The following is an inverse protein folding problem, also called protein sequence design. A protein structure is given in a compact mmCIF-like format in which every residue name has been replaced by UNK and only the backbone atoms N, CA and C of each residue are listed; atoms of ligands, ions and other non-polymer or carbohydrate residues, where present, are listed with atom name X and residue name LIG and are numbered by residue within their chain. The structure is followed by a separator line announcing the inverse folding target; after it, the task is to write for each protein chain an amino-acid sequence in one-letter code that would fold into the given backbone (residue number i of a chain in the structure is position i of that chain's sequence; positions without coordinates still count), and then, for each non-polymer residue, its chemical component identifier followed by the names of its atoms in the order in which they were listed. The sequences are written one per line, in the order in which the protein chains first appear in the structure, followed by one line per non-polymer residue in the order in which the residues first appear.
data_IF_431049044114
#
_entry.id   IF_431049044114
#
_cell.length_a   1.000
_cell.length_b   1.000
_cell.length_c   1.000
_cell.angle_alpha   90.00
_cell.angle_beta   90.00
_cell.angle_gamma   90.00
#
_symmetry.space_group_name_H-M   'P 1'
#
loop_
_entity.id
_entity.type
_entity.pdbx_description
1 polymer ?
#
# COMPACT_ATOMS: atom_id res chain seq x y z
N UNK A 1 -22.52 19.41 14.54
CA UNK A 1 -22.16 19.90 13.72
C UNK A 1 -21.54 19.02 12.68
N UNK A 2 -22.01 18.79 11.67
CA UNK A 2 -21.21 17.85 10.61
C UNK A 2 -20.53 18.46 9.45
N UNK A 3 -19.72 18.37 9.98
CA UNK A 3 -18.29 18.53 8.77
C UNK A 3 -18.09 17.66 7.50
N UNK A 4 -19.44 18.27 6.58
CA UNK A 4 -18.67 17.62 5.30
C UNK A 4 -17.86 17.83 4.51
N UNK A 5 -16.95 16.62 4.20
CA UNK A 5 -15.61 16.90 3.22
C UNK A 5 -15.61 17.46 2.03
N UNK A 6 -15.42 18.98 1.92
CA UNK A 6 -15.83 19.80 0.45
C UNK A 6 -15.39 18.77 -0.85
N UNK A 7 -16.50 19.06 -1.98
CA UNK A 7 -15.75 18.09 -3.14
C UNK A 7 -14.30 18.79 -3.55
N UNK A 8 -14.31 19.46 -3.34
CA UNK A 8 -12.60 20.09 -3.76
C UNK A 8 -11.74 19.26 -2.71
N UNK A 9 -12.13 18.87 -1.52
CA UNK A 9 -11.06 18.02 -0.69
C UNK A 9 -11.31 16.60 -0.89
N UNK A 10 -12.33 16.11 -1.39
CA UNK A 10 -13.11 15.14 -1.75
C UNK A 10 -12.35 14.68 -3.50
N UNK A 11 -12.00 15.44 -4.29
CA UNK A 11 -11.45 15.21 -5.89
C UNK A 11 -9.62 15.37 -5.24
N UNK A 12 -9.19 16.55 -4.61
CA UNK A 12 -7.76 15.94 -3.67
C UNK A 12 -7.53 14.72 -3.22
N UNK A 13 -8.32 13.78 -2.81
CA UNK A 13 -8.21 12.80 -2.07
C UNK A 13 -8.48 12.10 -3.21
N UNK A 14 -9.13 11.88 -4.07
CA UNK A 14 -9.23 11.12 -5.09
C UNK A 14 -8.11 11.09 -6.29
N UNK A 15 -7.35 12.17 -6.76
CA UNK A 15 -6.34 12.38 -7.37
C UNK A 15 -5.22 12.06 -6.36
N UNK A 16 -4.89 11.64 -5.57
CA UNK A 16 -4.23 10.80 -5.22
C UNK A 16 -4.12 9.35 -5.12
N UNK A 17 -5.42 8.77 -5.99
CA UNK A 17 -5.33 7.27 -6.32
C UNK A 17 -5.82 7.28 -7.37
N UNK A 18 -5.40 8.46 -8.69
CA UNK A 18 -5.56 7.72 -9.69
C UNK A 18 -4.81 6.67 -10.61
N UNK A 19 -4.39 5.80 -9.66
CA UNK A 19 -3.06 4.36 -9.83
C UNK A 19 -3.71 3.62 -8.67
N UNK A 20 -4.58 3.45 -8.03
CA UNK A 20 -4.52 2.81 -6.68
C UNK A 20 -5.98 2.40 -6.73
N UNK A 21 -6.98 1.44 -7.02
CA UNK A 21 -8.24 1.11 -7.43
C UNK A 21 -8.57 0.03 -6.29
N UNK A 22 -8.15 0.44 -4.76
CA UNK A 22 -8.54 -0.42 -3.71
C UNK A 22 -8.22 0.50 -2.44
N UNK A 23 -8.17 1.36 -2.50
CA UNK A 23 -7.19 2.25 -1.17
C UNK A 23 -8.11 3.13 -0.43
N UNK A 24 -9.38 3.07 -0.60
CA UNK A 24 -10.36 4.34 -0.05
C UNK A 24 -11.61 3.32 0.59
N UNK A 25 -12.04 2.28 0.66
CA UNK A 25 -12.98 1.88 1.30
C UNK A 25 -12.58 2.13 2.60
N UNK A 26 -11.52 1.15 3.15
CA UNK A 26 -11.31 1.10 4.33
C UNK A 26 -11.21 2.62 5.13
N UNK A 27 -10.44 3.34 4.73
CA UNK A 27 -10.31 4.66 5.59
C UNK A 27 -11.57 5.38 5.25
N UNK A 28 -12.84 5.47 4.53
CA UNK A 28 -13.60 5.59 4.01
C UNK A 28 -14.67 5.20 5.55
N UNK A 29 -14.82 3.88 5.11
CA UNK A 29 -15.61 3.26 6.58
C UNK A 29 -14.93 3.55 8.11
N UNK A 30 -13.60 3.53 8.17
CA UNK A 30 -12.85 4.33 9.29
C UNK A 30 -13.68 5.57 9.80
N UNK A 31 -13.87 6.40 8.80
CA UNK A 31 -14.14 8.08 9.01
C UNK A 31 -15.35 7.85 9.07
N UNK A 32 -16.10 7.15 8.64
CA UNK A 32 -17.56 7.01 8.89
C UNK A 32 -18.03 6.40 10.18
N UNK A 33 -16.89 5.37 10.48
CA UNK A 33 -17.64 4.69 11.90
C UNK A 33 -16.80 5.54 12.73
N UNK A 34 -15.91 6.16 13.09
CA UNK A 34 -15.72 7.22 14.01
C UNK A 34 -16.69 8.86 13.80
N UNK A 35 -17.05 9.13 12.89
CA UNK A 35 -18.72 10.27 12.64
C UNK A 35 -19.53 9.46 13.00
N UNK A 36 -19.75 8.71 13.35
CA UNK A 36 -20.83 8.78 13.94
C UNK A 36 -20.97 7.82 15.43
N UNK A 37 -19.47 7.86 16.12
CA UNK A 37 -19.53 7.81 17.56
C UNK A 37 -20.05 6.08 18.00
N UNK A 38 -19.23 5.57 17.23
CA UNK A 38 -19.78 3.88 17.74
C UNK A 38 -18.29 3.36 18.13
N UNK A 39 -18.24 3.58 19.54
CA UNK A 39 -17.97 2.92 20.66
C UNK A 39 -18.72 1.39 20.29
N UNK A 40 -18.44 0.40 21.12
CA UNK A 40 -19.04 -0.83 21.06
C UNK A 40 -20.64 -0.70 21.37
N UNK A 41 -21.73 -1.08 20.21
CA UNK A 41 -22.97 -1.70 21.07
C UNK A 41 -23.94 -0.59 21.58
N UNK A 42 -24.45 0.04 20.91
CA UNK A 42 -26.23 0.49 20.50
C UNK A 42 -26.63 1.09 19.57
N UNK A 43 -26.39 1.15 18.10
CA UNK A 43 -28.02 1.94 18.08
C UNK A 43 -28.14 0.79 16.04
N UNK A 44 -29.46 0.56 16.26
CA UNK A 44 -30.06 -0.24 15.55
C UNK A 44 -30.82 0.73 13.77
N UNK A 45 -30.51 2.34 14.29
CA UNK A 45 -31.50 3.13 13.50
C UNK A 45 -30.59 4.10 12.95
N UNK A 46 -29.19 4.05 12.47
CA UNK A 46 -28.58 4.90 11.44
C UNK A 46 -28.07 3.70 10.44
N UNK A 47 -28.77 4.34 9.36
CA UNK A 47 -28.48 3.61 7.98
C UNK A 47 -27.09 4.28 7.38
N UNK A 48 -26.23 3.80 7.06
CA UNK A 48 -24.36 3.96 6.65
C UNK A 48 -24.29 3.57 5.32
N UNK A 49 -24.39 4.40 4.30
CA UNK A 49 -24.23 3.75 3.12
C UNK A 49 -22.27 3.82 2.71
N UNK A 50 -21.44 3.23 3.06
CA UNK A 50 -20.50 3.09 2.32
C UNK A 50 -20.42 2.90 0.36
N UNK A 51 -19.93 4.01 0.19
CA UNK A 51 -19.74 3.65 -1.57
C UNK A 51 -18.00 3.15 -1.88
N UNK A 52 -17.82 2.35 -2.34
CA UNK A 52 -16.44 1.63 -2.98
C UNK A 52 -16.66 2.21 -4.39
N UNK A 53 -15.52 3.60 -4.18
CA UNK A 53 -15.53 3.96 -6.46
C UNK A 53 -14.50 2.93 -6.87
N UNK A 54 -14.90 2.51 -7.54
CA UNK A 54 -13.75 1.45 -8.04
C UNK A 54 -13.03 2.15 -10.01
N UNK A 55 -12.47 2.71 -9.79
CA UNK A 55 -11.63 3.18 -11.25
C UNK A 55 -11.24 2.18 -11.62
N UNK A 56 -11.75 1.93 -13.01
CA UNK A 56 -11.65 0.74 -14.20
C UNK A 56 -10.53 1.18 -14.75
N UNK A 57 -9.32 0.57 -15.47
CA UNK A 57 -8.59 1.00 -16.81
C UNK A 57 -9.48 0.76 -18.09
N UNK A 58 -9.07 2.44 -18.68
CA UNK A 58 -10.43 2.37 -20.18
C UNK A 58 -10.56 1.08 -20.92
N UNK A 59 -11.65 0.73 -20.58
CA UNK A 59 -11.57 -0.63 -22.19
C UNK A 59 -11.43 -0.14 -23.10
N UNK A 60 -10.85 -0.48 -23.94
CA UNK A 60 -10.47 -0.25 -25.80
C UNK A 60 -12.01 -0.90 -26.17
N UNK A 61 -13.09 -0.23 -26.20
CA UNK A 61 -14.29 -0.12 -27.18
C UNK A 61 -15.18 1.57 -26.89
N UNK A 62 -15.24 1.99 -25.45
CA UNK A 62 -16.39 2.92 -25.42
C UNK A 62 -16.12 3.99 -24.93
N UNK A 63 -15.20 4.70 -25.87
CA UNK A 63 -15.24 6.05 -26.31
C UNK A 63 -15.72 6.83 -27.55
N UNK A 64 -16.55 7.16 -27.96
CA UNK A 64 -17.05 7.86 -29.14
C UNK A 64 -16.81 9.20 -28.67
N UNK A 65 -16.44 10.07 -29.83
CA UNK A 65 -16.50 11.60 -29.34
C UNK A 65 -15.99 12.21 -28.00
N UNK A 66 -15.05 12.43 -27.77
CA UNK A 66 -14.33 13.96 -27.56
C UNK A 66 -13.04 13.83 -27.67
N UNK A 67 -12.32 14.96 -28.45
CA UNK A 67 -11.30 14.98 -29.32
C UNK A 67 -9.81 14.32 -29.04
N UNK A 68 -9.36 13.75 -29.86
CA UNK A 68 -8.47 12.44 -29.70
C UNK A 68 -7.48 13.10 -30.74
N UNK A 69 -6.58 14.58 -30.51
CA UNK A 69 -5.76 15.17 -31.45
C UNK A 69 -4.38 15.66 -30.48
N UNK A 70 -4.81 15.57 -28.89
CA UNK A 70 -3.65 16.67 -27.91
C UNK A 70 -2.32 15.78 -27.91
N UNK A 71 -2.14 14.53 -27.25
CA UNK A 71 -1.47 13.88 -26.55
C UNK A 71 -0.32 12.98 -27.13
N UNK A 72 -0.60 13.05 -29.06
CA UNK A 72 0.74 11.68 -29.25
C UNK A 72 1.92 12.54 -29.82
N UNK A 73 2.12 13.92 -30.01
CA UNK A 73 2.72 14.35 -31.15
C UNK A 73 4.05 15.46 -30.22
N UNK A 74 4.87 14.15 -29.63
CA UNK A 74 5.81 14.81 -29.13
C UNK A 74 7.23 13.66 -28.20
N UNK A 75 7.85 12.70 -29.43
CA UNK A 75 9.56 12.98 -29.42
C UNK A 75 9.53 11.43 -30.29
N UNK A 76 10.26 12.46 -31.15
CA UNK A 76 11.19 12.26 -32.19
C UNK A 76 12.29 12.99 -32.38
N UNK A 77 13.68 12.73 -32.83
CA UNK A 77 14.51 11.61 -32.37
C UNK A 77 15.68 11.83 -32.81
N UNK A 78 16.95 11.73 -32.11
CA UNK A 78 18.23 11.64 -32.42
C UNK A 78 19.35 11.06 -31.33
N UNK A 79 20.05 10.42 -31.05
CA UNK A 79 20.97 10.13 -32.40
C UNK A 79 22.22 10.42 -32.00
N UNK A 80 23.14 9.37 -31.76
CA UNK A 80 24.62 9.17 -31.19
C UNK A 80 25.26 8.08 -30.80
N UNK A 81 26.70 7.56 -31.07
CA UNK A 81 27.23 6.66 -31.01
C UNK A 81 28.01 6.34 -30.23
N UNK A 82 28.42 5.31 -29.49
CA UNK A 82 29.23 4.75 -28.93
C UNK A 82 29.51 3.67 -27.66
N UNK A 83 30.39 3.04 -27.64
CA UNK A 83 30.92 1.95 -26.62
C UNK A 83 30.51 0.86 -26.08
N UNK A 84 31.23 -0.54 -26.78
CA UNK A 84 31.61 -1.72 -25.67
C UNK A 84 31.52 -1.90 -24.20
N UNK A 85 31.10 -2.84 -23.86
CA UNK A 85 30.60 -4.27 -24.04
C UNK A 85 29.80 -4.88 -22.71
N UNK A 86 29.29 -5.63 -22.68
CA UNK A 86 28.98 -7.30 -23.35
C UNK A 86 27.74 -7.60 -23.54
N UNK A 87 27.42 -8.88 -24.62
CA UNK A 87 26.03 -9.99 -24.23
C UNK A 87 26.06 -10.78 -24.62
N UNK A 88 25.17 -12.01 -24.72
CA UNK A 88 24.52 -11.53 -23.65
C UNK A 88 24.39 -14.21 -23.27
N UNK A 89 23.37 -14.23 -22.75
CA UNK A 89 22.32 -15.51 -22.67
C UNK A 89 20.89 -15.37 -22.95
N UNK A 90 20.84 -14.88 -23.86
CA UNK A 90 18.99 -15.08 -24.03
C UNK A 90 18.32 -16.59 -24.03
N UNK A 91 16.64 -16.60 -23.31
CA UNK A 91 15.40 -15.76 -23.07
C UNK A 91 14.78 -16.50 -22.47
N UNK A 92 13.44 -16.62 -22.70
CA UNK A 92 12.61 -15.13 -23.69
C UNK A 92 11.48 -14.52 -22.61
N UNK A 93 10.80 -13.73 -22.76
CA UNK A 93 9.63 -13.01 -22.30
C UNK A 93 9.68 -11.85 -21.81
N UNK A 94 8.46 -11.31 -22.16
CA UNK A 94 8.10 -9.44 -21.85
C UNK A 94 8.86 -9.16 -20.18
N UNK A 95 9.59 -8.47 -19.58
CA UNK A 95 9.33 -7.27 -18.77
C UNK A 95 8.82 -8.02 -17.32
N UNK A 96 8.46 -9.07 -17.14
CA UNK A 96 7.77 -9.23 -15.69
C UNK A 96 8.93 -9.45 -14.59
N UNK A 97 8.64 -8.69 -13.43
CA UNK A 97 9.19 -8.80 -12.25
C UNK A 97 9.37 -10.03 -11.48
N UNK A 98 10.77 -10.46 -11.61
CA UNK A 98 10.39 -11.63 -11.15
C UNK A 98 10.76 -12.16 -9.78
N UNK A 99 11.11 -11.41 -9.00
CA UNK A 99 11.18 -10.60 -7.63
C UNK A 99 10.97 -9.74 -7.34
N UNK A 100 10.36 -9.25 -6.11
CA UNK A 100 10.15 -7.73 -5.28
C UNK A 100 10.90 -7.64 -4.26
N UNK A 101 11.58 -6.73 -3.50
CA UNK A 101 12.18 -6.84 -2.03
C UNK A 101 11.07 -6.13 -1.27
N UNK A 102 10.39 -6.78 -0.73
CA UNK A 102 8.92 -5.89 0.48
C UNK A 102 9.82 -5.91 1.87
N UNK A 103 9.04 -4.41 2.85
CA UNK A 103 9.03 -4.52 3.75
C UNK A 103 7.38 -4.87 4.18
N UNK A 104 7.07 -5.52 5.70
CA UNK A 104 5.77 -5.63 5.77
C UNK A 104 5.50 -5.01 7.48
N UNK A 105 4.13 -5.07 7.41
CA UNK A 105 3.35 -5.22 8.96
C UNK A 105 2.67 -6.09 8.80
N UNK A 106 2.59 -6.67 9.83
CA UNK A 106 1.37 -8.28 10.26
C UNK A 106 0.76 -7.54 11.98
N UNK A 107 -0.53 -7.65 11.35
CA UNK A 107 -1.59 -7.73 12.44
C UNK A 107 -2.47 -9.27 12.54
N UNK A 108 -2.53 -10.21 13.49
CA UNK A 108 -3.42 -10.82 13.39
C UNK A 108 -4.60 -10.63 13.58
N UNK A 109 -5.91 -11.36 13.04
CA UNK A 109 -6.87 -11.63 14.47
C UNK A 109 -7.17 -12.56 14.50
N UNK A 110 -8.75 -13.16 15.22
CA UNK A 110 -8.73 -14.84 15.90
C UNK A 110 -9.46 -15.15 14.86
N UNK A 111 -9.85 -14.52 13.67
CA UNK A 111 -10.94 -15.35 12.70
C UNK A 111 -9.91 -15.82 11.21
N UNK A 112 -8.37 -16.07 11.88
CA UNK A 112 -7.50 -16.80 10.65
C UNK A 112 -7.37 -18.16 11.73
N UNK A 113 -6.73 -19.02 10.59
CA UNK A 113 -5.97 -20.54 11.00
C UNK A 113 -5.65 -20.75 11.85
N UNK A 114 -4.68 -19.71 12.35
CA UNK A 114 -3.35 -19.73 13.46
C UNK A 114 -3.28 -18.33 14.30
N UNK A 115 -4.58 -18.23 15.17
CA UNK A 115 -4.57 -16.72 15.79
C UNK A 115 -3.73 -16.65 16.73
N UNK A 116 -2.36 -16.35 16.79
CA UNK A 116 -1.33 -16.59 17.78
C UNK A 116 -0.40 -15.67 17.37
N UNK A 117 0.06 -14.91 18.25
CA UNK A 117 1.10 -14.05 18.19
C UNK A 117 2.92 -14.68 18.48
N UNK A 118 3.19 -14.87 17.67
CA UNK A 118 4.55 -15.49 18.19
C UNK A 118 5.84 -14.47 18.54
N UNK A 119 5.63 -13.18 18.01
CA UNK A 119 6.52 -12.01 18.68
C UNK A 119 6.17 -12.13 20.23
N UNK A 120 5.16 -11.67 20.64
CA UNK A 120 4.40 -11.81 22.27
C UNK A 120 3.99 -12.52 23.02
N UNK A 121 4.42 -13.93 22.18
CA UNK A 121 3.88 -15.28 22.31
C UNK A 121 2.56 -15.95 23.18
N UNK A 122 1.57 -15.33 23.11
CA UNK A 122 0.25 -15.10 23.17
C UNK A 122 -0.71 -15.18 22.54
N UNK A 123 -2.08 -16.06 22.62
CA UNK A 123 -3.15 -15.75 21.68
C UNK A 123 -3.92 -14.47 21.04
N UNK A 124 -4.15 -14.33 20.15
CA UNK A 124 -4.97 -13.76 19.52
C UNK A 124 -6.43 -13.26 19.28
N UNK A 125 -7.25 -12.42 20.34
CA UNK A 125 -8.42 -12.73 20.68
C UNK A 125 -9.44 -11.76 19.93
N UNK A 126 -8.98 -10.98 19.08
CA UNK A 126 -9.56 -9.41 18.48
C UNK A 126 -10.13 -9.68 17.31
N UNK A 127 -11.07 -9.54 17.10
CA UNK A 127 -11.63 -9.33 15.47
C UNK A 127 -11.01 -8.63 14.37
N UNK A 128 -10.98 -8.87 12.91
CA UNK A 128 -10.68 -8.15 12.29
C UNK A 128 -10.85 -6.81 12.38
N UNK A 129 -12.20 -6.44 12.68
CA UNK A 129 -12.14 -4.67 12.26
C UNK A 129 -11.24 -4.36 12.98
N UNK A 130 -10.58 -4.94 14.72
CA UNK A 130 -10.12 -3.96 15.98
C UNK A 130 -8.67 -4.53 14.68
N UNK A 131 -8.08 -5.36 14.23
CA UNK A 131 -6.95 -5.41 13.49
C UNK A 131 -6.95 -4.61 12.37
N UNK A 132 -7.42 -4.20 11.73
CA UNK A 132 -7.64 -3.27 10.54
C UNK A 132 -8.11 -1.92 11.45
N UNK A 133 -8.15 -1.62 12.52
CA UNK A 133 -7.96 -0.20 12.86
C UNK A 133 -6.57 0.20 13.51
N UNK A 134 -6.27 -0.79 14.36
CA UNK A 134 -4.77 -0.36 14.19
C UNK A 134 -4.30 -0.40 13.21
N UNK A 135 -3.88 -1.28 12.29
CA UNK A 135 -3.16 -0.78 11.24
C UNK A 135 -3.37 0.15 9.99
N UNK A 136 -4.83 0.88 10.10
CA UNK A 136 -5.37 2.13 9.53
C UNK A 136 -4.40 3.19 10.42
N UNK A 137 -4.61 3.12 11.46
CA UNK A 137 -3.65 3.99 12.43
C UNK A 137 -2.00 4.12 12.16
N UNK A 138 -1.70 3.12 12.01
CA UNK A 138 0.05 2.95 11.69
C UNK A 138 0.03 3.50 10.12
N UNK A 139 -1.10 3.44 9.47
CA UNK A 139 -0.47 3.53 8.54
C UNK A 139 -0.73 5.11 8.07
N UNK A 140 -1.89 5.54 8.63
CA UNK A 140 -2.06 7.47 8.54
C UNK A 140 -0.48 7.60 9.13
N UNK A 141 0.11 7.47 10.38
CA UNK A 141 1.49 7.86 10.78
C UNK A 141 2.24 7.59 9.73
N UNK A 142 2.72 6.41 9.05
CA UNK A 142 4.05 6.58 8.13
C UNK A 142 3.49 7.39 6.46
N UNK A 143 2.13 7.70 5.92
CA UNK A 143 1.80 8.48 5.23
C UNK A 143 2.08 9.64 5.41
N UNK A 144 1.96 10.32 6.68
CA UNK A 144 2.01 11.15 6.99
C UNK A 144 3.59 12.06 7.31
N UNK A 145 4.17 11.09 7.70
CA UNK A 145 5.95 11.09 7.91
C UNK A 145 6.27 11.04 6.34
N UNK A 146 5.68 9.85 5.75
CA UNK A 146 6.21 10.13 4.14
C UNK A 146 6.26 11.52 3.18
N UNK A 147 4.82 12.02 3.72
CA UNK A 147 4.75 13.41 3.26
C UNK A 147 5.58 14.52 3.57
N UNK A 148 6.16 14.30 4.87
CA UNK A 148 7.13 15.08 5.21
C UNK A 148 8.46 15.24 4.93
N UNK A 149 8.92 14.08 4.88
CA UNK A 149 9.97 13.44 4.17
C UNK A 149 10.14 14.08 2.61
N UNK A 150 9.08 13.99 1.62
CA UNK A 150 8.70 14.42 0.51
C UNK A 150 8.82 15.80 0.42
N UNK A 151 8.37 16.75 1.02
CA UNK A 151 8.35 18.01 1.28
C UNK A 151 9.82 18.17 1.45
N UNK A 152 10.26 17.94 2.22
CA UNK A 152 12.20 18.13 2.77
C UNK A 152 12.83 17.71 1.54
N UNK A 153 12.66 16.72 1.28
CA UNK A 153 13.57 15.99 -0.11
C UNK A 153 13.29 16.55 -1.32
N UNK A 154 12.20 17.49 -2.11
CA UNK A 154 12.07 18.58 -3.00
C UNK A 154 12.86 19.71 -2.90
N UNK A 155 13.23 20.19 -2.00
CA UNK A 155 14.51 21.12 -1.53
C UNK A 155 15.58 20.51 -2.40
N UNK A 156 16.00 19.55 -2.18
CA UNK A 156 17.51 18.58 -2.18
C UNK A 156 17.49 17.68 -3.27
N UNK A 157 17.42 17.76 -4.78
CA UNK A 157 17.34 17.11 -5.64
C UNK A 157 18.25 15.65 -5.78
N UNK A 158 19.34 15.53 -4.51
CA UNK A 158 19.93 14.29 -4.29
C UNK A 158 19.21 12.96 -3.88
N UNK A 159 18.27 13.52 -2.72
CA UNK A 159 17.47 12.32 -1.84
C UNK A 159 16.39 11.80 -2.28
N UNK A 160 16.38 11.21 -3.80
CA UNK A 160 15.46 10.58 -4.40
C UNK A 160 14.94 8.78 -3.78
N UNK A 161 16.00 8.70 -2.72
CA UNK A 161 15.88 7.50 -2.45
C UNK A 161 15.40 7.36 -0.77
N UNK A 162 15.38 8.24 -0.10
CA UNK A 162 15.17 8.85 1.19
C UNK A 162 13.84 8.10 1.64
N UNK A 163 12.68 8.02 0.99
CA UNK A 163 11.34 7.80 1.07
C UNK A 163 11.05 5.96 0.95
N UNK A 164 12.24 5.15 0.41
CA UNK A 164 12.67 4.10 0.50
C UNK A 164 13.28 3.13 1.88
N UNK A 165 13.94 4.01 2.44
CA UNK A 165 14.39 3.77 3.82
C UNK A 165 13.46 3.50 4.88
N UNK A 166 13.64 2.80 5.79
CA UNK A 166 12.99 2.84 6.96
C UNK A 166 13.12 3.65 8.04
N UNK A 167 12.47 4.54 8.55
CA UNK A 167 12.65 5.85 9.34
C UNK A 167 12.22 5.13 10.65
N UNK A 168 13.10 5.92 12.01
CA UNK A 168 12.83 6.00 13.10
C UNK A 168 11.67 5.25 13.40
N UNK A 169 10.54 6.21 12.73
CA UNK A 169 9.14 5.76 13.41
C UNK A 169 8.76 4.84 12.82
N UNK A 170 9.25 4.10 11.39
CA UNK A 170 8.52 3.21 10.58
C UNK A 170 9.28 1.77 11.62
N UNK A 171 10.05 1.79 11.98
CA UNK A 171 10.95 1.38 12.69
C UNK A 171 10.34 0.76 14.44
N UNK A 172 9.72 1.43 14.74
CA UNK A 172 9.19 2.08 16.11
C UNK A 172 7.95 1.27 16.05
N UNK A 173 7.18 1.73 14.92
CA UNK A 173 5.71 1.17 14.66
C UNK A 173 5.93 -0.65 14.46
N UNK A 174 6.88 -0.33 13.42
CA UNK A 174 6.90 -2.27 13.12
C UNK A 174 6.87 -3.10 14.42
N UNK A 175 8.09 -2.51 15.43
CA UNK A 175 8.29 -3.34 16.40
C UNK A 175 6.79 -3.36 17.24
N UNK A 176 5.99 -2.14 17.52
CA UNK A 176 5.16 -2.53 18.53
C UNK A 176 4.06 -3.07 17.83
N UNK A 177 3.60 -2.85 16.68
CA UNK A 177 2.83 -3.06 16.17
C UNK A 177 2.36 -4.79 15.54
N UNK A 178 3.59 -4.57 14.23
CA UNK A 178 4.03 -6.20 13.76
C UNK A 178 3.69 -7.57 14.62
N UNK A 179 3.28 -8.03 14.18
CA UNK A 179 3.24 -9.40 14.98
C UNK A 179 4.29 -10.79 14.14
N UNK A 180 4.84 -10.33 12.61
CA UNK A 180 5.28 -11.24 11.83
C UNK A 180 6.91 -11.33 12.97
N UNK A 181 7.36 -12.27 12.59
CA UNK A 181 8.91 -12.56 13.03
C UNK A 181 9.71 -11.50 12.31
N UNK A 182 9.57 -11.25 11.33
CA UNK A 182 10.30 -9.85 10.45
C UNK A 182 10.52 -8.79 11.44
N UNK A 183 9.60 -8.49 12.48
CA UNK A 183 9.25 -7.13 13.20
C UNK A 183 11.38 -7.46 14.38
N UNK A 184 11.19 -8.37 14.69
CA UNK A 184 12.42 -8.92 15.68
C UNK A 184 13.70 -8.67 14.89
N UNK A 185 13.78 -8.11 13.67
CA UNK A 185 15.19 -8.27 12.86
C UNK A 185 15.46 -6.64 13.03
N UNK A 186 16.98 -6.76 13.78
CA UNK A 186 17.66 -5.52 13.85
C UNK A 186 17.84 -4.41 12.88
N UNK A 187 18.26 -3.09 12.68
CA UNK A 187 18.06 -1.92 12.17
C UNK A 187 17.16 -1.94 10.97
N UNK A 188 17.88 -1.58 9.98
CA UNK A 188 17.17 -1.73 8.29
C UNK A 188 16.18 -2.67 8.10
N UNK A 189 16.64 -4.04 8.61
CA UNK A 189 15.59 -4.97 8.15
C UNK A 189 14.50 -5.49 9.12
N UNK A 190 14.12 -4.47 9.97
CA UNK A 190 13.17 -4.80 11.04
C UNK A 190 11.77 -4.64 9.84
N UNK A 191 10.64 -5.37 9.63
CA UNK A 191 9.57 -5.87 8.99
C UNK A 191 9.97 -6.02 7.72
N UNK A 192 11.58 -6.09 7.41
CA UNK A 192 11.50 -6.44 6.02
C UNK A 192 11.84 -8.03 5.64
N UNK A 193 11.06 -8.30 4.45
CA UNK A 193 10.82 -9.65 4.39
C UNK A 193 12.13 -10.44 3.24
N UNK A 194 12.82 -9.37 2.67
CA UNK A 194 14.14 -9.66 1.75
C UNK A 194 13.45 -9.31 0.50
N UNK A 195 14.31 -10.32 -0.62
CA UNK A 195 13.16 -10.73 -2.14
C UNK A 195 12.56 -11.90 -2.31
N UNK A 196 11.27 -11.21 -2.69
CA UNK A 196 10.37 -12.31 -2.21
C UNK A 196 10.14 -13.15 -3.57
N UNK A 197 9.99 -13.75 -4.41
CA UNK A 197 9.82 -14.41 -5.80
C UNK A 197 8.12 -14.63 -5.84
N UNK A 198 7.85 -14.51 -7.39
CA UNK A 198 6.54 -14.41 -7.30
C UNK A 198 5.83 -15.94 -6.92
N UNK A 199 6.64 -17.09 -6.97
CA UNK A 199 6.31 -18.09 -6.59
C UNK A 199 5.68 -17.82 -4.70
N UNK A 200 6.84 -17.57 -3.97
CA UNK A 200 6.91 -17.42 -2.79
C UNK A 200 5.68 -16.26 -2.38
N UNK A 201 5.28 -15.44 -2.97
CA UNK A 201 3.61 -14.29 -2.94
C UNK A 201 2.88 -14.97 -3.21
N UNK A 202 2.58 -16.02 -3.70
CA UNK A 202 1.50 -16.89 -3.75
C UNK A 202 1.00 -17.74 -2.25
N UNK A 203 1.85 -17.87 -1.69
CA UNK A 203 1.90 -18.41 -0.20
C UNK A 203 1.16 -17.97 0.90
N UNK A 204 1.32 -15.91 0.64
CA UNK A 204 0.70 -15.05 1.12
C UNK A 204 -0.81 -14.71 0.49
N UNK A 205 -1.12 -15.24 -0.10
CA UNK A 205 -2.40 -15.36 -1.15
C UNK A 205 -2.80 -14.30 -2.15
N UNK A 206 -3.61 -14.65 -3.10
CA UNK A 206 -4.11 -13.72 -4.29
C UNK A 206 -3.71 -12.07 -3.77
N UNK A 207 -4.29 -11.68 -2.94
CA UNK A 207 -5.17 -10.50 -3.12
C UNK A 207 -3.24 -9.99 -2.51
N UNK A 208 -2.68 -10.39 -1.75
CA UNK A 208 -1.28 -9.81 -1.30
C UNK A 208 -0.02 -10.05 -2.21
N UNK A 209 -0.32 -11.07 -3.72
CA UNK A 209 0.78 -10.96 -4.56
C UNK A 209 0.41 -10.58 -6.06
N UNK A 210 -0.96 -9.60 -5.18
CA UNK A 210 -1.57 -8.71 -6.36
C UNK A 210 -0.95 -7.19 -5.80
N UNK A 211 -1.01 -7.14 -5.05
CA UNK A 211 -0.65 -5.80 -4.28
C UNK A 211 0.52 -5.57 -4.37
N UNK A 212 1.41 -6.79 -3.41
CA UNK A 212 3.21 -6.56 -3.64
C UNK A 212 3.59 -5.97 -5.44
N UNK A 213 3.06 -6.56 -6.79
CA UNK A 213 3.18 -6.62 -8.41
C UNK A 213 3.03 -4.82 -8.21
N UNK A 214 1.73 -4.53 -7.76
CA UNK A 214 1.74 -3.20 -8.39
C UNK A 214 1.79 -2.18 -7.37
N UNK A 215 2.36 -2.20 -6.50
CA UNK A 215 3.44 -0.93 -5.83
C UNK A 215 4.65 -1.02 -6.69
N UNK A 216 4.67 0.91 -6.40
CA UNK A 216 5.62 1.64 -6.74
C UNK A 216 6.95 1.70 -5.82
N UNK A 217 7.62 1.36 -6.49
CA UNK A 217 9.20 1.36 -4.99
C UNK A 217 9.42 2.99 -4.34
N UNK A 218 8.87 2.58 -3.06
CA UNK A 218 9.41 3.87 -1.90
C UNK A 218 7.64 3.42 -1.08
N UNK A 219 6.43 3.04 -2.33
CA UNK A 219 5.43 3.20 -2.34
C UNK A 219 4.88 2.18 -0.60
N UNK A 220 3.83 2.61 0.03
CA UNK A 220 2.83 2.01 0.67
C UNK A 220 1.64 1.51 0.40
N UNK A 221 0.79 0.23 0.70
CA UNK A 221 -0.44 -0.14 0.17
C UNK A 221 -0.83 0.58 1.34
N UNK A 222 -2.81 0.28 0.91
CA UNK A 222 -3.52 0.18 1.96
C UNK A 222 -3.29 -1.18 2.31
N UNK A 223 -4.62 -1.44 3.51
CA UNK A 223 -4.62 -2.95 4.18
C UNK A 223 -5.04 -3.69 3.61
N UNK A 224 -4.22 -5.11 3.51
CA UNK A 224 -4.42 -6.28 2.53
C UNK A 224 -5.20 -7.53 3.16
N UNK A 225 -5.95 -7.76 3.11
CA UNK A 225 -6.46 -9.73 4.28
C UNK A 225 -5.78 -10.43 3.46
N UNK A 226 -5.23 -11.21 4.65
CA UNK A 226 -4.52 -13.01 4.01
C UNK A 226 -5.17 -13.67 5.27
N UNK A 227 -4.87 -15.18 4.81
CA UNK A 227 -4.53 -16.41 5.71
C UNK A 227 -4.13 -16.12 7.13
N UNK A 228 -2.91 -15.03 6.75
CA UNK A 228 -2.03 -15.01 7.77
C UNK A 228 -2.60 -13.80 9.00
N UNK A 229 -3.79 -12.76 8.35
CA UNK A 229 -4.41 -11.78 9.04
C UNK A 229 -4.56 -10.56 7.81
N UNK A 230 -4.09 -9.22 8.56
CA UNK A 230 -3.78 -7.72 8.02
C UNK A 230 -2.56 -7.09 7.79
N UNK A 231 -2.08 -6.87 6.58
CA UNK A 231 -1.00 -5.98 6.27
C UNK A 231 -0.57 -4.79 5.38
N UNK A 232 0.17 -4.26 6.12
CA UNK A 232 0.81 -3.28 5.07
C UNK A 232 1.89 -4.07 4.32
N UNK A 233 1.98 -3.38 3.19
CA UNK A 233 3.05 -3.41 2.95
C UNK A 233 4.12 -2.35 1.72
N UNK A 234 5.35 -2.38 1.85
CA UNK A 234 6.19 -1.46 1.46
C UNK A 234 7.24 -1.78 0.56
N UNK A 235 7.13 -1.79 -0.73
CA UNK A 235 8.13 -2.14 -1.81
C UNK A 235 9.40 -1.42 -1.75
N UNK A 236 10.63 -1.99 -1.44
CA UNK A 236 11.69 -1.77 -1.30
C UNK A 236 12.44 -1.17 -2.59
N UNK A 237 12.06 -2.52 -3.51
CA UNK A 237 12.52 -2.77 -4.59
C UNK A 237 11.57 -3.46 -5.89
#
# INVERSE_FOLDING_TARGET
VTENVSVAALGSIAGDFSLKPRAVSGEVAARAAEALGVDGVANAARQCAAVTVVFLPPTKGHLSSLDEAAVLAGVSGSGGSAGSAKRPKTGPGKGEVQSVRLRHLLVRHRDIRQPFDPVRKKPVIRTQLEADARLRGVLRELLLEQRTLKAEVRQDRKASMAHVQPTPKCLTLTKEFSECESATKGGGMCGDLGWVSFDDLRSFGPTFAEVARTLSVGQWSDLVSSDHGVHLLQRIA
#
